data_IF_535641863479
#
_entry.id   IF_535641863479
#
_cell.length_a   1.000
_cell.length_b   1.000
_cell.length_c   1.000
_cell.angle_alpha   90.00
_cell.angle_beta   90.00
_cell.angle_gamma   90.00
#
_symmetry.space_group_name_H-M   'P 1'
#
loop_
_entity.id
_entity.type
_entity.pdbx_description
1 polymer ?
#
# COMPACT_ATOMS: atom_id res chain seq x y z
N UNK A 1 -1.84 17.77 8.05
CA UNK A 1 -0.06 17.35 7.91
C UNK A 1 0.46 16.91 7.00
N UNK A 2 1.51 17.46 5.87
CA UNK A 2 1.56 16.54 4.59
C UNK A 2 3.40 16.79 4.68
N UNK A 3 3.82 15.83 4.41
CA UNK A 3 5.22 16.27 4.55
C UNK A 3 6.19 15.90 2.80
N UNK A 4 7.21 17.05 2.89
CA UNK A 4 7.96 17.18 1.86
C UNK A 4 9.19 16.46 2.02
N UNK A 5 9.92 15.42 1.37
CA UNK A 5 11.39 15.02 0.97
C UNK A 5 12.17 15.13 -0.17
N UNK A 6 13.37 15.62 -0.13
CA UNK A 6 14.18 15.51 -1.24
C UNK A 6 14.77 14.19 -1.53
N UNK A 7 15.03 13.49 -2.85
CA UNK A 7 15.41 12.23 -3.16
C UNK A 7 16.53 12.92 -3.88
N UNK A 8 17.55 12.50 -3.66
CA UNK A 8 19.38 12.52 -4.35
C UNK A 8 18.68 11.79 -5.65
N UNK A 9 19.84 12.43 -7.06
CA UNK A 9 19.21 12.45 -8.66
C UNK A 9 20.20 10.58 -8.50
N UNK A 10 20.48 10.22 -7.72
CA UNK A 10 21.19 8.99 -8.22
C UNK A 10 20.12 7.62 -7.80
N UNK A 11 19.76 8.22 -6.43
CA UNK A 11 18.37 7.20 -6.43
C UNK A 11 16.99 7.85 -7.19
N UNK A 12 16.83 8.65 -6.97
CA UNK A 12 15.66 9.32 -7.89
C UNK A 12 15.73 8.97 -9.39
N UNK A 13 17.09 8.68 -9.75
CA UNK A 13 16.93 7.98 -11.55
C UNK A 13 17.20 6.54 -11.19
N UNK A 14 16.65 5.61 -10.48
CA UNK A 14 16.49 4.68 -10.05
C UNK A 14 15.51 3.54 -9.67
N UNK A 15 14.49 5.07 -9.42
CA UNK A 15 12.68 4.59 -9.12
C UNK A 15 12.10 4.75 -10.28
N UNK A 16 13.03 6.08 -11.37
CA UNK A 16 11.93 5.31 -13.02
C UNK A 16 12.77 6.88 -13.52
N UNK A 17 12.24 6.36 -14.97
CA UNK A 17 12.82 7.53 -16.05
C UNK A 17 11.94 8.70 -16.23
N UNK A 18 10.84 8.73 -15.85
CA UNK A 18 9.96 10.58 -15.23
C UNK A 18 9.45 10.99 -14.34
N UNK A 19 9.61 12.06 -14.15
CA UNK A 19 8.96 12.35 -12.77
C UNK A 19 7.94 11.58 -12.51
N UNK A 20 6.81 11.51 -13.18
CA UNK A 20 5.52 10.68 -12.48
C UNK A 20 6.07 9.69 -12.06
N UNK A 21 6.40 8.77 -13.16
CA UNK A 21 7.72 7.45 -13.24
C UNK A 21 7.89 7.10 -11.66
N UNK A 22 8.83 8.23 -11.26
CA UNK A 22 9.86 8.32 -10.12
C UNK A 22 8.87 8.62 -8.74
N UNK A 23 8.00 9.49 -8.64
CA UNK A 23 6.84 9.61 -7.63
C UNK A 23 5.92 8.38 -7.50
N UNK A 24 5.57 8.00 -8.54
CA UNK A 24 4.80 7.00 -8.22
C UNK A 24 5.61 5.38 -7.31
N UNK A 25 6.77 5.41 -8.06
CA UNK A 25 7.50 3.98 -7.21
C UNK A 25 7.95 5.11 -5.90
N UNK A 26 8.09 5.62 -6.07
CA UNK A 26 8.35 6.17 -4.24
C UNK A 26 7.15 5.87 -3.55
N UNK A 27 6.06 6.35 -4.02
CA UNK A 27 4.81 6.18 -3.33
C UNK A 27 4.82 4.72 -2.80
N UNK A 28 5.02 3.70 -3.59
CA UNK A 28 4.83 2.67 -3.52
C UNK A 28 5.34 2.17 -3.37
N UNK A 29 6.86 1.69 -2.73
CA UNK A 29 7.33 1.66 -2.01
C UNK A 29 7.48 1.87 -0.62
N UNK A 30 6.90 3.21 -0.16
CA UNK A 30 6.73 3.55 1.09
C UNK A 30 5.79 3.20 2.01
N UNK A 31 4.37 2.75 0.76
CA UNK A 31 3.27 2.15 1.12
C UNK A 31 3.72 0.78 1.84
N UNK A 32 4.45 0.20 0.90
CA UNK A 32 4.29 -1.30 0.86
C UNK A 32 5.17 -1.13 2.19
N UNK A 33 6.51 -0.55 2.45
CA UNK A 33 7.37 -0.44 4.19
C UNK A 33 6.30 -0.55 5.03
N UNK A 34 5.70 0.81 4.57
CA UNK A 34 4.72 1.34 6.33
C UNK A 34 3.78 0.11 6.72
N UNK A 35 3.12 -0.43 5.55
CA UNK A 35 2.38 -1.78 5.88
C UNK A 35 3.33 -2.77 6.48
N UNK A 36 4.47 -3.17 5.71
CA UNK A 36 5.09 -4.45 6.69
C UNK A 36 5.54 -3.97 7.82
N UNK A 37 5.50 -2.95 8.47
CA UNK A 37 6.03 -2.66 9.62
C UNK A 37 4.27 -2.41 10.66
N UNK A 38 3.47 -2.78 10.02
CA UNK A 38 2.25 -2.55 10.53
C UNK A 38 1.52 -1.15 11.50
N UNK A 39 2.41 -0.38 10.49
CA UNK A 39 2.54 1.48 10.69
C UNK A 39 1.03 1.84 10.33
N UNK A 40 0.46 1.02 8.76
CA UNK A 40 -1.58 1.55 8.15
C UNK A 40 -1.54 0.21 8.13
N UNK A 41 -3.02 0.44 7.74
CA UNK A 41 -3.18 -0.81 7.31
C UNK A 41 -2.97 -1.02 5.67
N UNK A 42 -3.67 -2.39 5.88
CA UNK A 42 -3.92 -2.87 3.75
C UNK A 42 -4.65 -2.12 3.30
N UNK A 43 -6.06 -1.31 3.56
CA UNK A 43 -6.77 -0.43 2.96
C UNK A 43 -5.73 0.84 2.46
N UNK A 44 -5.35 1.35 3.65
CA UNK A 44 -4.70 2.63 3.83
C UNK A 44 -3.25 2.10 2.97
N UNK A 45 -2.65 1.15 2.89
CA UNK A 45 -1.72 1.04 2.01
C UNK A 45 -2.32 1.83 0.57
N UNK A 46 -2.88 0.79 0.07
CA UNK A 46 -3.53 0.99 -1.16
C UNK A 46 -4.05 2.38 -1.59
N UNK A 47 -5.03 2.94 -0.88
CA UNK A 47 -4.97 4.31 -1.26
C UNK A 47 -3.46 5.06 -1.25
N UNK A 48 -2.88 5.06 -0.20
CA UNK A 48 -2.06 5.89 -0.49
C UNK A 48 -0.41 5.24 -1.85
N UNK A 49 -0.64 4.45 -2.21
CA UNK A 49 0.05 3.63 -3.18
C UNK A 49 -0.45 4.08 -4.40
N UNK A 50 -1.85 4.24 -4.73
CA UNK A 50 -2.71 5.12 -5.93
C UNK A 50 -3.61 4.43 -6.32
N UNK A 51 -3.70 2.86 -5.45
CA UNK A 51 -4.55 1.85 -6.42
C UNK A 51 -5.82 1.84 -5.66
N UNK A 52 -5.82 2.56 -5.04
CA UNK A 52 -7.99 2.76 -4.05
C UNK A 52 -7.88 2.03 -3.19
N UNK A 53 -9.13 2.34 -2.41
CA UNK A 53 -9.21 2.17 -0.94
C UNK A 53 -10.19 0.74 -1.33
N UNK A 54 -10.40 0.06 -2.25
CA UNK A 54 -11.02 -1.35 -2.18
C UNK A 54 -9.92 -1.88 -1.63
N UNK A 55 -10.42 -3.18 -0.98
CA UNK A 55 -9.78 -4.23 -0.45
C UNK A 55 -8.95 -5.24 -1.12
N UNK A 56 -9.83 -5.53 -2.59
CA UNK A 56 -9.43 -6.71 -3.32
C UNK A 56 -8.11 -5.97 -4.11
N UNK A 57 -8.35 -4.62 -4.42
CA UNK A 57 -7.62 -3.84 -5.17
C UNK A 57 -6.01 -3.61 -3.97
N UNK A 58 -5.79 -3.62 -3.00
CA UNK A 58 -4.92 -3.21 -2.23
C UNK A 58 -4.28 -4.82 -1.89
N UNK A 59 -4.98 -5.77 -1.57
CA UNK A 59 -4.75 -6.98 -1.60
C UNK A 59 -3.79 -7.61 -2.75
N UNK A 60 -4.55 -7.55 -4.23
CA UNK A 60 -3.73 -7.46 -5.08
C UNK A 60 -2.37 -6.93 -5.93
N UNK A 61 -2.87 -5.69 -5.34
CA UNK A 61 -0.76 -4.93 -4.82
C UNK A 61 -0.02 -5.66 -4.23
N UNK A 62 -0.39 -6.42 -2.92
CA UNK A 62 0.61 -6.40 -2.10
C UNK A 62 1.15 -8.23 -2.73
N UNK A 63 0.39 -8.65 -2.89
CA UNK A 63 0.93 -9.78 -3.68
C UNK A 63 1.54 -9.70 -5.48
N UNK A 64 0.76 -9.01 -5.83
CA UNK A 64 2.10 -8.50 -6.59
C UNK A 64 3.55 -8.46 -6.14
N UNK A 65 3.85 -7.34 -5.38
CA UNK A 65 5.08 -7.25 -5.06
C UNK A 65 5.74 -7.82 -4.17
N UNK A 66 5.13 -9.15 -3.49
CA UNK A 66 5.32 -10.13 -2.54
C UNK A 66 5.59 -9.57 -1.19
N UNK A 67 4.61 -8.86 -0.91
CA UNK A 67 4.34 -7.86 0.60
C UNK A 67 3.84 -9.22 1.30
N UNK A 68 4.18 -9.82 2.82
CA UNK A 68 4.02 -10.77 3.23
C UNK A 68 2.61 -9.88 3.83
N UNK A 69 1.76 -10.77 4.17
CA UNK A 69 0.44 -10.21 5.18
C UNK A 69 0.47 -10.08 6.26
N UNK A 70 0.19 -8.75 6.77
CA UNK A 70 0.45 -7.95 8.00
C UNK A 70 -1.11 -7.32 8.66
N UNK A 71 -1.73 -7.84 9.28
CA UNK A 71 -3.07 -7.55 9.85
C UNK A 71 -2.56 -6.76 10.78
N UNK A 72 -3.63 -5.23 10.57
CA UNK A 72 -3.77 -4.52 11.56
C UNK A 72 -5.05 -4.89 12.03
N UNK A 73 -5.70 -4.19 13.23
CA UNK A 73 -6.83 -4.14 13.55
C UNK A 73 -7.85 -3.92 12.54
N UNK A 74 -7.73 -2.86 11.66
CA UNK A 74 -8.44 -2.13 10.89
C UNK A 74 -8.89 -3.34 9.82
N UNK A 75 -7.58 -4.22 9.75
CA UNK A 75 -7.82 -5.15 8.59
C UNK A 75 -8.31 -6.27 8.59
N UNK A 76 -7.86 -6.46 9.90
CA UNK A 76 -8.83 -7.74 10.42
C UNK A 76 -10.13 -7.48 11.01
N UNK A 77 -10.98 -6.32 10.81
CA UNK A 77 -11.94 -6.30 10.93
C UNK A 77 -12.66 -5.84 9.55
N UNK A 78 -11.95 -5.77 8.46
CA UNK A 78 -12.27 -5.49 7.53
C UNK A 78 -12.42 -7.01 6.40
N UNK A 79 -11.37 -7.96 6.75
CA UNK A 79 -11.66 -9.27 6.58
C UNK A 79 -12.61 -10.12 7.52
N UNK A 80 -13.09 -9.68 8.39
CA UNK A 80 -13.92 -10.31 9.28
C UNK A 80 -15.86 -10.29 8.50
N UNK A 81 -16.12 -8.81 8.15
CA UNK A 81 -17.29 -8.08 7.25
C UNK A 81 -17.21 -9.00 6.24
N UNK A 82 -16.18 -9.12 5.31
CA UNK A 82 -16.04 -9.81 4.16
C UNK A 82 -16.37 -11.43 4.27
N UNK A 83 -15.94 -11.88 4.80
CA UNK A 83 -16.18 -13.51 5.22
C UNK A 83 -17.89 -13.46 5.82
N UNK A 84 -18.25 -12.48 6.92
CA UNK A 84 -19.41 -13.02 7.23
C UNK A 84 -20.42 -12.27 6.11
N UNK A 85 -20.14 -11.22 4.65
CA UNK A 85 -21.18 -11.35 3.52
C UNK A 85 -21.02 -12.62 2.92
N UNK A 86 -19.73 -12.76 2.81
CA UNK A 86 -19.65 -14.43 2.07
C UNK A 86 -20.38 -15.77 2.45
N UNK A 87 -20.35 -15.56 4.11
CA UNK A 87 -20.95 -17.14 4.51
C UNK A 87 -22.47 -16.59 5.11
N UNK A 88 -23.20 -15.84 3.79
CA UNK A 88 -24.30 -15.07 4.83
C UNK A 88 -24.83 -14.92 6.08
N UNK A 89 -23.91 -14.71 6.45
CA UNK A 89 -24.01 -14.07 8.15
C UNK A 89 -24.73 -12.73 8.40
#
# INVERSE_FOLDING_TARGET
>A
MSLTITIPDDIAGVLGASAEERERRAREALALELYREGKISLRRMGEFAGVGGDYWAAENFRVLHKAPLNYSMEDLDADRRAADVLSGR
#
